data_IF_027737456126
#
_entry.id   IF_027737456126
#
_cell.length_a   1.000
_cell.length_b   1.000
_cell.length_c   1.000
_cell.angle_alpha   90.00
_cell.angle_beta   90.00
_cell.angle_gamma   90.00
#
_symmetry.space_group_name_H-M   'P 1'
#
loop_
_entity.id
_entity.type
_entity.pdbx_description
1 polymer ?
#
# COMPACT_ATOMS: atom_id res chain seq x y z
N UNK A 1 1.05 0.10 0.25
CA UNK A 1 0.64 1.53 -0.01
C UNK A 1 0.41 1.60 -1.27
N UNK A 2 -0.86 1.79 -2.07
CA UNK A 2 -0.91 1.50 -3.92
C UNK A 2 -0.32 2.59 -3.97
N UNK A 3 0.54 2.77 -5.39
CA UNK A 3 0.63 4.16 -5.41
C UNK A 3 0.21 4.30 -7.07
N UNK A 4 -0.29 2.90 -8.11
CA UNK A 4 -0.43 3.57 -9.23
C UNK A 4 -1.99 2.83 -9.55
N UNK A 5 -2.63 3.31 -10.28
CA UNK A 5 -4.14 2.97 -10.54
C UNK A 5 -3.95 3.19 -12.10
N UNK A 6 -4.04 1.59 -12.85
CA UNK A 6 -3.74 1.09 -14.48
C UNK A 6 -5.18 0.99 -14.62
N UNK A 7 -5.10 1.88 -15.90
CA UNK A 7 -6.71 2.25 -17.03
C UNK A 7 -7.68 1.50 -15.94
N UNK A 8 -8.54 2.53 -15.12
CA UNK A 8 -10.21 2.00 -14.50
C UNK A 8 -10.12 0.85 -13.94
N UNK A 9 -8.85 1.14 -12.48
CA UNK A 9 -8.92 -0.15 -11.75
C UNK A 9 -8.69 -1.63 -12.06
N UNK A 10 -7.72 -1.88 -13.42
CA UNK A 10 -7.64 -2.89 -14.06
C UNK A 10 -6.34 -3.65 -13.53
N UNK A 11 -5.93 -2.91 -12.73
CA UNK A 11 -4.52 -3.46 -11.98
C UNK A 11 -4.14 -1.78 -11.09
N UNK A 12 -2.88 -2.41 -10.15
CA UNK A 12 -2.00 -2.00 -9.22
C UNK A 12 -1.04 -1.74 -8.69
N UNK A 13 -0.19 -1.03 -8.65
CA UNK A 13 1.06 -0.86 -8.55
C UNK A 13 1.30 -0.63 -7.19
N UNK A 14 1.84 -1.91 -6.31
CA UNK A 14 2.37 -1.92 -4.58
C UNK A 14 3.38 -2.03 -4.07
N UNK A 15 3.65 -0.58 -3.62
CA UNK A 15 5.35 -1.10 -2.64
C UNK A 15 5.02 -1.52 -1.53
N UNK A 16 6.43 -2.50 -1.58
CA UNK A 16 6.66 -2.86 -0.71
C UNK A 16 7.97 -2.51 0.25
N UNK A 17 7.74 -1.84 1.35
CA UNK A 17 9.20 -1.02 2.03
C UNK A 17 9.18 -1.51 2.98
N UNK A 18 11.15 -1.47 3.43
CA UNK A 18 11.01 -1.95 5.05
C UNK A 18 10.19 -0.37 5.96
N UNK A 19 10.83 -1.06 7.24
CA UNK A 19 10.42 0.25 8.22
C UNK A 19 10.94 1.65 7.83
N UNK A 20 12.09 1.03 7.35
CA UNK A 20 12.76 2.77 7.46
C UNK A 20 12.65 3.20 6.05
N UNK A 21 11.97 2.76 5.57
CA UNK A 21 11.19 3.42 3.94
C UNK A 21 12.02 2.54 2.86
N UNK A 22 12.73 2.14 2.87
CA UNK A 22 13.35 1.62 2.03
C UNK A 22 12.81 0.44 0.86
N UNK A 23 12.86 0.68 -0.28
CA UNK A 23 12.03 -0.06 -1.21
C UNK A 23 12.47 -1.54 -1.34
N UNK A 24 11.53 -2.53 -1.00
CA UNK A 24 12.08 -3.78 -0.96
C UNK A 24 11.51 -4.29 -2.55
N UNK A 25 10.91 -3.90 -2.95
CA UNK A 25 9.74 -4.70 -4.47
C UNK A 25 8.42 -3.37 -4.76
N UNK A 26 8.58 -3.65 -5.53
CA UNK A 26 7.25 -2.69 -6.67
C UNK A 26 6.88 -4.03 -7.06
N UNK A 27 4.89 -4.32 -6.86
CA UNK A 27 4.77 -5.22 -7.89
C UNK A 27 3.07 -4.64 -8.54
N UNK A 28 3.11 -5.55 -9.49
CA UNK A 28 1.72 -5.24 -10.39
C UNK A 28 0.71 -6.46 -9.98
N UNK A 29 -0.54 -6.00 -9.04
CA UNK A 29 -1.49 -7.21 -8.35
C UNK A 29 -3.05 -6.29 -9.39
N UNK A 30 -3.51 -7.64 -9.49
CA UNK A 30 -5.13 -7.18 -10.47
C UNK A 30 -6.25 -7.24 -9.01
N UNK A 31 -7.50 -6.60 -9.54
CA UNK A 31 -8.15 -6.10 -8.27
C UNK A 31 -8.39 -7.63 -7.24
N UNK A 32 -8.93 -8.65 -8.12
CA UNK A 32 -9.30 -9.75 -6.99
C UNK A 32 -8.15 -9.77 -6.16
N UNK A 33 -6.83 -9.99 -6.05
CA UNK A 33 -5.94 -9.90 -5.11
C UNK A 33 -5.74 -8.62 -4.21
N UNK A 34 -6.28 -7.84 -4.34
CA UNK A 34 -6.48 -6.51 -3.17
C UNK A 34 -7.81 -6.73 -2.72
N UNK A 35 -8.25 -5.78 -1.54
CA UNK A 35 -9.46 -5.56 -1.07
C UNK A 35 -9.69 -4.07 -0.67
N UNK A 36 -10.56 -3.28 -0.41
CA UNK A 36 -10.65 -2.05 0.15
C UNK A 36 -10.70 -2.16 1.14
N UNK A 37 -10.14 -0.86 2.14
CA UNK A 37 -10.03 -0.44 3.58
C UNK A 37 -11.02 -0.70 3.83
N UNK A 38 -11.69 -0.50 4.91
CA UNK A 38 -13.09 -0.37 5.82
C UNK A 38 -12.70 0.89 6.45
N UNK A 39 -13.77 1.50 6.83
CA UNK A 39 -13.86 2.92 7.28
C UNK A 39 -13.35 3.22 8.64
N UNK A 40 -13.07 1.66 9.39
CA UNK A 40 -12.45 1.84 10.96
C UNK A 40 -10.77 0.85 10.91
N UNK A 41 -10.24 0.93 9.87
CA UNK A 41 -9.22 0.26 9.49
C UNK A 41 -8.11 0.99 9.49
N UNK A 42 -6.98 0.69 10.41
CA UNK A 42 -5.65 1.35 10.20
C UNK A 42 -5.29 0.80 8.89
N UNK A 43 -4.85 1.91 8.61
CA UNK A 43 -4.39 1.90 7.25
C UNK A 43 -2.91 1.91 7.11
N UNK A 44 -2.08 2.57 8.26
CA UNK A 44 -0.87 2.66 8.56
C UNK A 44 -0.49 2.95 9.79
N UNK A 45 0.62 2.09 10.31
CA UNK A 45 0.86 2.71 11.75
C UNK A 45 2.38 3.11 11.39
N UNK A 46 2.71 4.03 12.70
CA UNK A 46 4.37 4.67 12.67
C UNK A 46 4.32 4.48 14.35
N UNK A 47 5.33 4.74 14.49
CA UNK A 47 6.32 5.01 16.02
C UNK A 47 6.02 6.82 16.01
N UNK A 48 5.03 7.64 16.83
CA UNK A 48 5.34 8.97 17.12
C UNK A 48 6.78 9.08 18.01
N UNK A 49 7.99 9.78 17.70
CA UNK A 49 9.16 10.40 18.29
C UNK A 49 8.15 10.82 19.38
N UNK A 50 8.18 10.94 20.95
CA UNK A 50 7.96 11.78 21.93
C UNK A 50 8.90 12.42 22.05
N UNK A 51 9.14 13.99 22.27
CA UNK A 51 9.91 14.75 22.92
C UNK A 51 10.65 14.43 24.15
#
# INVERSE_FOLDING_TARGET
MILHLYADHKGYEVEFVTFSGELIALVSVYPTQIRQLEKNEIAKARRIKTA
#
